data_IF_855358241551
#
_entry.id   IF_855358241551
#
_cell.length_a   1.000
_cell.length_b   1.000
_cell.length_c   1.000
_cell.angle_alpha   90.00
_cell.angle_beta   90.00
_cell.angle_gamma   90.00
#
_symmetry.space_group_name_H-M   'P 1'
#
loop_
_entity.id
_entity.type
_entity.pdbx_description
1 polymer ?
#
# COMPACT_ATOMS: atom_id res chain seq x y z
N UNK A 1 -15.74 -13.57 6.58
CA UNK A 1 -15.28 -12.97 5.30
C UNK A 1 -13.62 -13.66 5.64
N UNK A 2 -13.31 -15.11 4.39
CA UNK A 2 -11.88 -15.39 4.70
C UNK A 2 -10.91 -14.14 3.63
N UNK A 3 -9.92 -14.26 3.79
CA UNK A 3 -8.44 -13.29 3.23
C UNK A 3 -8.52 -14.33 2.22
N UNK A 4 -8.51 -14.20 0.58
CA UNK A 4 -8.13 -14.11 -0.13
C UNK A 4 -6.88 -14.97 -0.25
N UNK A 5 -6.67 -16.05 -0.82
CA UNK A 5 -5.07 -16.69 -1.17
C UNK A 5 -4.47 -16.08 -1.85
N UNK A 6 -5.15 -15.12 -3.06
CA UNK A 6 -4.04 -14.14 -3.65
C UNK A 6 -3.70 -13.06 -3.00
N UNK A 7 -5.04 -12.65 -1.82
CA UNK A 7 -4.52 -11.32 -0.86
C UNK A 7 -2.99 -11.85 -0.21
N UNK A 8 -3.18 -12.73 0.53
CA UNK A 8 -2.18 -13.66 1.01
C UNK A 8 -0.51 -13.15 0.16
N UNK A 9 -0.18 -14.47 -1.13
CA UNK A 9 0.23 -13.81 -2.13
C UNK A 9 1.18 -12.88 -2.22
N UNK A 10 -0.16 -11.95 -2.51
CA UNK A 10 0.86 -10.48 -2.77
C UNK A 10 1.37 -9.70 -1.58
N UNK A 11 0.71 -9.95 -0.34
CA UNK A 11 1.21 -9.53 1.30
C UNK A 11 3.12 -10.16 1.05
N UNK A 12 3.10 -11.60 0.99
CA UNK A 12 4.55 -12.28 1.21
C UNK A 12 5.39 -11.83 0.03
N UNK A 13 4.41 -11.18 -1.31
CA UNK A 13 5.51 -10.89 -3.21
C UNK A 13 6.01 -9.36 -1.97
N UNK A 14 5.28 -8.71 -1.42
CA UNK A 14 5.69 -7.42 -0.90
C UNK A 14 6.44 -6.93 -0.10
N UNK A 15 6.25 -7.92 1.19
CA UNK A 15 7.58 -8.12 2.13
C UNK A 15 8.82 -8.38 1.57
N UNK A 16 8.60 -9.53 0.78
CA UNK A 16 9.83 -9.77 0.32
C UNK A 16 10.76 -10.61 1.58
N UNK A 17 12.08 -11.22 1.38
CA UNK A 17 12.84 -11.83 1.86
C UNK A 17 13.51 -11.51 3.84
N UNK A 18 13.52 -10.44 3.73
CA UNK A 18 13.33 -10.02 5.14
C UNK A 18 12.31 -8.76 5.33
N UNK A 19 10.85 -8.83 5.02
CA UNK A 19 9.85 -8.06 5.27
C UNK A 19 8.84 -9.15 6.19
N UNK A 20 8.61 -8.53 6.97
CA UNK A 20 7.05 -8.67 7.71
C UNK A 20 5.57 -8.62 7.47
N UNK A 21 5.27 -9.72 7.00
CA UNK A 21 3.51 -8.77 6.81
C UNK A 21 2.66 -8.90 7.79
N UNK A 22 1.60 -8.32 7.66
CA UNK A 22 0.45 -7.98 8.72
C UNK A 22 1.47 -7.31 9.87
N UNK A 23 1.93 -6.37 9.88
CA UNK A 23 2.34 -5.49 10.50
C UNK A 23 1.54 -4.80 11.61
N UNK A 24 1.57 -4.65 13.00
CA UNK A 24 0.31 -4.02 13.46
C UNK A 24 0.69 -2.46 13.51
N UNK A 25 -0.36 -2.00 13.51
CA UNK A 25 -0.42 0.07 13.38
C UNK A 25 -0.84 -0.16 14.70
N UNK A 26 -0.49 1.19 15.24
CA UNK A 26 -1.33 1.98 16.52
C UNK A 26 -2.93 1.53 16.10
N UNK A 27 -3.63 1.50 17.22
CA UNK A 27 -5.05 1.64 17.07
C UNK A 27 -5.40 -0.12 16.87
N UNK A 28 -4.73 -1.03 16.77
CA UNK A 28 -5.09 -2.12 16.09
C UNK A 28 -5.33 -2.86 14.82
N UNK A 29 -4.49 -1.53 14.23
CA UNK A 29 -4.49 -1.88 12.74
C UNK A 29 -3.79 -2.51 12.13
N UNK A 30 -3.81 -3.01 10.76
CA UNK A 30 -2.64 -3.91 10.10
C UNK A 30 -1.45 -3.43 9.01
N UNK A 31 -0.47 -3.23 8.69
CA UNK A 31 -0.02 -3.33 7.66
C UNK A 31 0.31 -4.07 6.66
N UNK A 32 -0.04 -4.33 5.10
CA UNK A 32 0.32 -5.63 4.56
C UNK A 32 1.42 -5.98 4.69
N UNK A 33 2.60 -4.87 4.82
CA UNK A 33 4.18 -5.34 4.56
C UNK A 33 4.67 -4.11 5.02
N UNK A 34 5.77 -4.71 5.85
CA UNK A 34 6.89 -3.56 6.28
C UNK A 34 8.41 -4.23 5.64
N UNK A 35 9.43 -3.40 5.47
CA UNK A 35 10.92 -3.66 5.65
C UNK A 35 11.20 -2.55 6.21
N UNK A 36 12.59 -2.26 6.72
CA UNK A 36 13.63 -1.67 7.09
C UNK A 36 13.25 0.39 7.00
N UNK A 37 13.02 0.17 5.87
CA UNK A 37 12.95 1.40 5.15
C UNK A 37 11.96 1.52 4.52
N UNK A 38 10.51 0.90 4.09
CA UNK A 38 9.06 0.89 3.13
C UNK A 38 8.46 -0.01 3.90
N UNK A 39 7.27 1.16 4.04
CA UNK A 39 6.02 0.56 4.00
C UNK A 39 5.25 0.43 2.89
N UNK A 40 4.45 -0.89 2.53
CA UNK A 40 3.62 -1.49 1.44
C UNK A 40 2.53 -1.52 1.89
N UNK A 41 1.56 -1.47 1.01
CA UNK A 41 -0.39 -1.65 1.22
C UNK A 41 -0.33 -2.02 -0.04
N UNK A 42 -1.38 -3.18 -0.03
CA UNK A 42 -1.86 -4.30 -1.26
C UNK A 42 -3.17 -3.64 -1.16
N UNK A 43 -4.18 -3.12 -1.73
CA UNK A 43 -5.26 -2.73 -2.56
C UNK A 43 -5.86 -3.10 -3.65
N UNK A 44 -6.04 -4.55 -3.39
CA UNK A 44 -7.20 -5.49 -4.87
C UNK A 44 -8.77 -4.93 -5.47
N UNK A 45 -9.42 -4.28 -4.25
CA UNK A 45 -10.49 -4.25 -4.31
C UNK A 45 -10.95 -3.39 -5.42
N UNK A 46 -9.99 -2.40 -5.87
CA UNK A 46 -10.26 -0.89 -6.43
C UNK A 46 -11.08 -0.04 -6.06
N UNK A 47 -11.96 -0.26 -4.39
CA UNK A 47 -12.82 0.71 -3.90
C UNK A 47 -12.05 1.81 -3.85
N UNK A 48 -12.61 3.31 -3.64
CA UNK A 48 -11.87 4.22 -3.14
C UNK A 48 -12.38 4.18 -1.60
N UNK A 49 -12.58 3.67 -0.72
CA UNK A 49 -12.68 3.46 0.37
C UNK A 49 -12.28 2.77 0.47
N UNK A 50 -11.48 1.98 -0.31
CA UNK A 50 -9.91 0.58 0.23
C UNK A 50 -8.66 1.36 -0.35
N UNK A 51 -8.92 2.81 -1.14
CA UNK A 51 -7.36 2.97 -1.50
C UNK A 51 -7.32 4.17 -0.22
N UNK A 52 -7.98 4.93 0.37
CA UNK A 52 -8.01 5.58 0.94
C UNK A 52 -7.80 5.10 2.33
N UNK A 53 -8.28 4.12 2.84
CA UNK A 53 -7.69 3.35 4.01
C UNK A 53 -6.35 2.84 3.81
N UNK A 54 -5.95 2.05 2.78
CA UNK A 54 -4.30 1.97 1.94
C UNK A 54 -3.81 2.95 2.21
N UNK A 55 -4.11 4.30 1.90
CA UNK A 55 -3.54 5.46 2.22
C UNK A 55 -3.01 6.21 3.37
N UNK A 56 -4.30 5.71 4.05
CA UNK A 56 -3.85 6.37 5.70
C UNK A 56 -3.06 5.29 6.09
N UNK A 57 -3.39 3.87 5.99
CA UNK A 57 -2.33 2.91 6.90
C UNK A 57 -0.66 3.15 6.38
N UNK A 58 -0.68 3.39 5.34
CA UNK A 58 0.99 4.05 4.80
C UNK A 58 1.33 5.03 5.45
N UNK A 59 0.48 6.19 5.59
CA UNK A 59 0.90 7.31 6.81
C UNK A 59 1.34 7.24 7.99
N UNK A 60 0.26 6.05 8.19
CA UNK A 60 0.71 5.60 10.14
C UNK A 60 1.44 5.12 10.47
N UNK A 61 2.22 4.49 9.41
CA UNK A 61 3.22 3.45 9.29
C UNK A 61 5.13 4.58 9.44
N UNK A 62 4.54 5.50 9.17
CA UNK A 62 5.51 7.14 9.90
C UNK A 62 6.92 6.44 8.64
N UNK A 63 6.73 5.49 7.93
CA UNK A 63 8.28 5.19 6.81
C UNK A 63 8.04 6.00 6.04
N UNK A 64 10.03 6.63 5.58
CA UNK A 64 10.29 7.20 4.55
C UNK A 64 9.77 6.68 3.46
N UNK A 65 9.90 5.95 2.76
CA UNK A 65 9.06 5.07 1.75
C UNK A 65 7.97 4.38 2.06
N UNK A 66 6.71 4.92 1.14
CA UNK A 66 5.86 3.93 1.21
C UNK A 66 4.98 3.83 0.20
N UNK A 67 4.61 2.69 -0.52
CA UNK A 67 3.87 1.92 -1.53
C UNK A 67 2.66 1.44 -1.35
N UNK A 68 2.08 1.79 -2.15
CA UNK A 68 0.34 1.26 -2.73
C UNK A 68 0.56 0.51 -3.99
N UNK A 69 0.22 -0.78 -3.91
CA UNK A 69 0.21 -1.81 -4.75
C UNK A 69 -1.33 -2.17 -4.98
N UNK A 70 -1.92 -1.53 -6.50
CA UNK A 70 -3.17 -2.04 -6.88
C UNK A 70 -3.10 -2.94 -8.01
N UNK A 71 -4.42 -3.12 -8.67
CA UNK A 71 -4.65 -3.53 -10.46
C UNK A 71 -4.02 -2.14 -10.71
N UNK A 72 -3.78 -2.79 -12.22
CA UNK A 72 -3.49 -2.00 -13.09
C UNK A 72 -4.23 -0.37 -13.34
N UNK A 73 -5.50 -0.74 -13.68
CA UNK A 73 -6.75 -0.18 -13.89
C UNK A 73 -6.97 1.09 -12.58
N UNK A 74 -6.81 0.72 -11.63
CA UNK A 74 -6.90 1.66 -10.12
C UNK A 74 -5.56 2.28 -9.93
N UNK A 75 -4.22 2.29 -10.77
CA UNK A 75 -3.56 3.00 -10.76
C UNK A 75 -3.54 4.66 -10.37
N UNK A 76 -4.53 5.09 -11.61
CA UNK A 76 -4.44 6.70 -10.98
C UNK A 76 -5.52 7.12 -9.83
N UNK A 77 -6.45 6.32 -9.37
CA UNK A 77 -7.57 6.37 -8.43
C UNK A 77 -6.37 6.30 -7.00
N UNK A 78 -5.70 5.30 -7.16
CA UNK A 78 -4.82 4.94 -6.06
C UNK A 78 -3.81 6.50 -5.95
N UNK A 79 -3.16 7.26 -6.87
CA UNK A 79 -2.67 8.10 -6.62
C UNK A 79 -2.69 9.42 -6.43
N UNK A 80 -4.48 9.38 -6.88
CA UNK A 80 -5.36 10.76 -5.89
C UNK A 80 -5.66 10.31 -4.77
N UNK A 81 -5.82 8.99 -3.87
CA UNK A 81 -5.93 8.54 -2.94
C UNK A 81 -4.33 8.90 -1.89
N UNK A 82 -3.93 8.86 -2.02
CA UNK A 82 -2.43 8.85 -1.68
C UNK A 82 -2.33 10.91 -1.73
N UNK A 83 -2.58 11.46 -2.84
CA UNK A 83 -2.50 12.92 -2.34
C UNK A 83 -3.77 13.35 -1.20
N UNK A 84 -4.71 13.10 -1.47
CA UNK A 84 -6.27 13.31 -0.43
C UNK A 84 -5.61 12.72 0.40
N UNK A 85 -4.60 12.11 0.95
CA UNK A 85 -4.22 11.46 2.18
C UNK A 85 -2.73 12.76 2.68
N UNK A 86 -2.52 13.32 2.04
CA UNK A 86 -1.60 14.16 2.11
C UNK A 86 -0.11 13.12 2.40
N UNK A 87 0.08 12.51 1.91
CA UNK A 87 1.21 11.47 1.34
C UNK A 87 1.93 11.56 -0.09
N UNK A 88 3.50 11.59 -0.09
CA UNK A 88 4.03 10.88 -0.86
C UNK A 88 4.14 9.80 -0.90
N UNK A 89 4.75 9.14 -2.17
CA UNK A 89 5.10 7.72 -2.26
C UNK A 89 5.34 7.34 -3.74
N UNK A 90 4.83 5.61 -3.88
CA UNK A 90 5.23 5.35 -5.19
C UNK A 90 3.47 4.06 -5.03
N UNK A 91 2.90 4.59 -6.03
CA UNK A 91 1.80 3.60 -6.59
C UNK A 91 2.50 2.82 -7.57
N UNK A 92 1.92 1.46 -7.38
CA UNK A 92 2.60 0.20 -8.30
C UNK A 92 1.61 -0.96 -8.98
N UNK A 93 1.81 -1.84 -9.68
CA UNK A 93 0.92 -2.70 -10.67
C UNK A 93 1.10 -3.83 -9.37
N UNK A 94 0.47 -4.29 -9.95
CA UNK A 94 0.45 -5.85 -9.47
C UNK A 94 1.67 -7.13 -9.62
N UNK A 95 2.10 -6.50 -10.51
CA UNK A 95 2.59 -7.20 -11.70
C UNK A 95 4.04 -6.67 -10.94
N UNK A 96 3.91 -5.43 -10.47
CA UNK A 96 5.43 -4.27 -10.59
C UNK A 96 6.05 -3.95 -12.07
N UNK A 97 5.40 -4.33 -13.18
CA UNK A 97 6.27 -3.77 -13.86
C UNK A 97 6.18 -2.31 -13.99
N UNK A 98 4.83 -1.32 -14.12
CA UNK A 98 4.64 -0.45 -13.49
C UNK A 98 4.44 0.31 -12.63
N UNK A 99 4.81 1.70 -12.09
CA UNK A 99 4.92 2.28 -11.61
C UNK A 99 4.70 3.67 -11.64
N UNK A 100 4.01 4.55 -10.28
CA UNK A 100 3.96 6.36 -10.71
C UNK A 100 4.49 6.38 -9.48
N UNK A 101 4.88 7.89 -9.83
CA UNK A 101 5.69 8.53 -8.30
C UNK A 101 4.41 9.48 -7.84
N UNK A 102 3.94 9.54 -6.46
CA UNK A 102 3.47 10.45 -6.25
C UNK A 102 4.27 11.49 -5.44
N UNK A 103 4.34 12.98 -5.84
CA UNK A 103 4.44 13.94 -4.98
C UNK A 103 3.98 14.17 -3.83
N UNK A 104 4.96 14.66 -2.30
CA UNK A 104 4.13 15.34 -1.44
C UNK A 104 3.35 16.37 -1.77
N UNK A 105 1.63 16.91 -1.79
CA UNK A 105 1.40 18.11 -1.29
C UNK A 105 2.06 19.24 -0.89
N UNK A 106 2.63 20.55 -1.41
CA UNK A 106 3.36 21.61 -0.50
C UNK A 106 2.51 22.00 0.18
#
# INVERSE_FOLDING_TARGET
MSESTSHRRAKAKAAGKLGQTEVPLPGGRRLDAENRGRATEVERSGSRAGLGLAARRLRSSRKPQKVLQVPQKDMDAAAEAMRNADIGGTVKNMSGSKRRTVRKPK
#
